data_IF_505802799254
#
_entry.id   IF_505802799254
#
_cell.length_a   1.000
_cell.length_b   1.000
_cell.length_c   1.000
_cell.angle_alpha   90.00
_cell.angle_beta   90.00
_cell.angle_gamma   90.00
#
_symmetry.space_group_name_H-M   'P 1'
#
loop_
_entity.id
_entity.type
_entity.pdbx_description
1 polymer ?
#
# COMPACT_ATOMS: atom_id res chain seq x y z
N UNK A 1 21.69 -6.29 -82.43
CA UNK A 1 21.80 -7.38 -82.10
C UNK A 1 22.90 -8.06 -80.65
N UNK A 2 22.14 -9.14 -80.18
CA UNK A 2 23.15 -9.94 -79.24
C UNK A 2 24.42 -9.27 -78.83
N UNK A 3 24.76 -9.13 -77.78
CA UNK A 3 24.46 -9.86 -75.89
C UNK A 3 25.48 -9.97 -75.33
N UNK A 4 25.61 -9.65 -74.33
CA UNK A 4 27.18 -9.74 -73.51
C UNK A 4 26.49 -9.91 -71.63
N UNK A 5 26.43 -11.25 -71.21
CA UNK A 5 26.39 -11.26 -69.70
C UNK A 5 27.38 -10.33 -69.00
N UNK A 6 26.95 -9.76 -67.78
CA UNK A 6 27.52 -10.01 -67.01
C UNK A 6 27.34 -10.24 -65.30
N UNK A 7 27.46 -11.58 -64.74
CA UNK A 7 28.10 -11.66 -63.53
C UNK A 7 27.46 -10.85 -62.63
N UNK A 8 26.16 -11.55 -61.42
CA UNK A 8 26.69 -11.47 -59.37
C UNK A 8 26.13 -12.77 -59.36
N UNK A 9 27.42 -13.14 -58.69
CA UNK A 9 27.00 -14.45 -57.72
C UNK A 9 25.79 -13.87 -56.36
N UNK A 10 24.57 -14.78 -56.35
CA UNK A 10 23.85 -14.23 -55.03
C UNK A 10 24.19 -15.73 -54.17
N UNK A 11 24.59 -15.44 -53.12
CA UNK A 11 24.88 -16.78 -52.35
C UNK A 11 23.70 -16.86 -52.14
N UNK A 12 22.75 -17.93 -51.90
CA UNK A 12 21.57 -18.36 -51.65
C UNK A 12 21.81 -18.52 -49.47
N UNK A 13 21.28 -17.47 -49.32
CA UNK A 13 20.86 -17.72 -47.68
C UNK A 13 19.35 -18.24 -47.85
N UNK A 14 19.76 -19.74 -47.07
CA UNK A 14 18.60 -20.55 -46.75
C UNK A 14 18.19 -19.87 -45.63
N UNK A 15 17.06 -19.04 -45.78
CA UNK A 15 16.09 -18.75 -45.32
C UNK A 15 15.20 -19.60 -44.24
N UNK A 16 15.81 -20.33 -43.18
CA UNK A 16 15.28 -20.55 -42.55
C UNK A 16 15.02 -19.95 -41.09
N UNK A 17 12.83 -19.96 -41.85
CA UNK A 17 12.32 -18.98 -40.89
C UNK A 17 11.73 -19.96 -40.01
N UNK A 18 12.67 -19.51 -39.14
CA UNK A 18 12.04 -20.33 -37.65
C UNK A 18 10.81 -19.45 -37.49
N UNK A 19 9.72 -19.82 -37.48
CA UNK A 19 8.44 -19.60 -37.01
C UNK A 19 8.42 -19.50 -35.32
N UNK A 20 9.18 -18.85 -34.78
CA UNK A 20 9.12 -18.51 -33.29
C UNK A 20 7.24 -18.59 -32.67
N UNK A 21 7.18 -19.88 -31.95
CA UNK A 21 5.66 -19.30 -31.53
C UNK A 21 5.75 -17.70 -30.72
N UNK A 22 4.68 -17.60 -30.68
CA UNK A 22 4.50 -16.25 -29.90
C UNK A 22 3.85 -16.96 -28.42
N UNK A 23 4.92 -16.24 -28.01
CA UNK A 23 5.20 -16.70 -26.32
C UNK A 23 4.58 -15.43 -25.50
N UNK A 24 2.87 -15.40 -25.85
CA UNK A 24 2.38 -14.49 -24.84
C UNK A 24 2.72 -13.29 -23.97
N UNK A 25 3.08 -12.15 -25.72
CA UNK A 25 2.87 -10.72 -24.56
C UNK A 25 1.65 -10.10 -24.67
N UNK A 26 0.45 -10.61 -25.05
CA UNK A 26 -0.51 -9.64 -24.85
C UNK A 26 -1.79 -10.00 -24.15
N UNK A 27 -1.96 -9.79 -22.89
CA UNK A 27 -2.95 -9.89 -21.85
C UNK A 27 -3.80 -8.97 -22.85
N UNK A 28 -5.25 -9.22 -23.20
CA UNK A 28 -6.45 -8.22 -24.18
C UNK A 28 -6.50 -7.41 -22.57
N UNK A 29 -6.69 -6.02 -23.34
CA UNK A 29 -7.24 -4.98 -23.09
C UNK A 29 -8.51 -5.37 -21.62
N UNK A 30 -9.23 -5.91 -22.25
CA UNK A 30 -10.51 -6.52 -21.31
C UNK A 30 -10.61 -6.96 -20.25
N UNK A 31 -9.23 -7.94 -20.13
CA UNK A 31 -8.64 -8.69 -19.04
C UNK A 31 -8.02 -8.36 -17.74
N UNK A 32 -7.13 -6.80 -18.11
CA UNK A 32 -6.46 -6.15 -17.39
C UNK A 32 -7.53 -5.05 -16.57
N UNK A 33 -8.37 -4.68 -17.58
CA UNK A 33 -9.55 -3.83 -17.15
C UNK A 33 -10.12 -4.58 -15.89
N UNK A 34 -10.67 -5.82 -15.86
CA UNK A 34 -11.34 -6.70 -15.17
C UNK A 34 -10.79 -6.63 -14.14
N UNK A 35 -8.84 -6.99 -14.15
CA UNK A 35 -8.40 -7.26 -12.91
C UNK A 35 -8.15 -5.81 -11.83
N UNK A 36 -7.80 -5.06 -12.65
CA UNK A 36 -8.18 -3.59 -11.85
C UNK A 36 -9.32 -3.29 -11.27
N UNK A 37 -10.91 -3.44 -11.97
CA UNK A 37 -12.12 -3.38 -11.40
C UNK A 37 -11.90 -4.31 -10.17
N UNK A 38 -11.76 -5.58 -9.76
CA UNK A 38 -11.38 -6.95 -9.17
C UNK A 38 -10.50 -6.08 -7.72
N UNK A 39 -9.32 -5.52 -8.45
CA UNK A 39 -8.55 -4.76 -7.36
C UNK A 39 -8.80 -3.94 -6.37
N UNK A 40 -9.59 -3.11 -7.26
CA UNK A 40 -10.23 -2.38 -6.49
C UNK A 40 -11.66 -2.17 -5.45
N UNK A 41 -12.06 -3.22 -6.39
CA UNK A 41 -13.27 -3.29 -5.32
C UNK A 41 -12.76 -4.39 -3.99
N UNK A 42 -11.51 -5.49 -4.32
CA UNK A 42 -11.02 -5.49 -2.87
C UNK A 42 -10.77 -4.68 -2.15
N UNK A 43 -9.64 -3.27 -2.44
CA UNK A 43 -9.22 -2.28 -1.96
C UNK A 43 -10.39 -1.43 -0.82
N UNK A 44 -11.65 -1.55 -1.37
CA UNK A 44 -12.70 -0.81 -0.89
C UNK A 44 -13.19 -1.86 0.05
N UNK A 45 -13.06 -3.09 0.20
CA UNK A 45 -13.80 -3.99 1.26
C UNK A 45 -12.63 -4.11 2.37
N UNK A 46 -11.40 -4.30 1.30
CA UNK A 46 -10.15 -4.32 2.88
C UNK A 46 -10.06 -2.90 3.46
N UNK A 47 -10.60 -1.68 2.59
CA UNK A 47 -10.61 -0.72 3.78
C UNK A 47 -11.49 -0.55 4.78
N UNK A 48 -12.97 -1.66 4.49
CA UNK A 48 -13.99 -1.30 5.35
C UNK A 48 -14.13 -2.34 6.17
N UNK A 49 -13.36 -3.50 6.30
CA UNK A 49 -13.42 -4.42 7.10
C UNK A 49 -12.17 -4.51 8.14
N UNK A 50 -10.89 -3.78 7.66
CA UNK A 50 -9.70 -4.33 8.14
C UNK A 50 -9.41 -3.03 8.83
N UNK A 51 -8.57 -2.73 9.75
CA UNK A 51 -7.77 -1.77 10.74
C UNK A 51 -6.86 -0.94 9.48
N UNK A 52 -7.16 -0.46 8.30
CA UNK A 52 -6.17 -0.08 7.90
C UNK A 52 -5.13 1.48 7.97
N UNK A 53 -4.64 1.35 8.31
CA UNK A 53 -3.47 2.68 8.83
C UNK A 53 -3.53 4.06 7.75
N UNK A 54 -4.14 5.08 8.14
CA UNK A 54 -4.07 5.92 7.21
C UNK A 54 -2.51 7.08 8.20
N UNK A 55 -1.82 7.03 7.64
CA UNK A 55 -0.84 7.54 7.61
C UNK A 55 0.61 7.87 6.14
N UNK A 56 0.30 8.94 5.66
CA UNK A 56 0.67 9.62 4.41
C UNK A 56 2.18 9.34 4.55
N UNK A 57 2.94 9.94 5.97
CA UNK A 57 4.43 9.61 5.50
C UNK A 57 4.80 8.12 5.85
N UNK A 58 4.62 7.24 6.54
CA UNK A 58 4.79 5.94 6.61
C UNK A 58 4.12 4.88 5.26
N UNK A 59 3.22 5.19 4.58
CA UNK A 59 2.87 4.71 3.60
C UNK A 59 3.64 4.96 2.62
N UNK A 60 4.58 6.55 2.28
CA UNK A 60 4.76 6.74 1.13
C UNK A 60 6.43 6.05 1.05
N UNK A 61 6.63 6.11 3.04
CA UNK A 61 8.45 5.21 2.42
C UNK A 61 8.37 3.87 2.10
N UNK A 62 7.50 3.36 2.25
CA UNK A 62 6.84 1.70 2.37
C UNK A 62 6.82 1.39 0.46
N UNK A 63 5.60 2.71 0.33
CA UNK A 63 5.60 2.87 -1.38
C UNK A 63 7.05 3.41 -2.17
N UNK A 64 7.89 4.00 -1.68
CA UNK A 64 8.95 4.45 -2.47
C UNK A 64 9.73 2.83 -2.49
N UNK A 65 9.81 2.45 -1.39
CA UNK A 65 10.55 0.67 -1.76
C UNK A 65 9.13 0.01 -2.54
N UNK A 66 8.33 -0.29 -2.60
CA UNK A 66 7.21 -1.09 -3.09
C UNK A 66 7.46 -0.49 -4.96
N UNK A 67 8.24 1.16 -4.65
CA UNK A 67 7.96 1.38 -6.45
C UNK A 67 9.07 1.27 -7.50
N UNK A 68 9.96 1.15 -6.27
CA UNK A 68 12.08 0.98 -6.91
C UNK A 68 11.76 -0.62 -7.40
N UNK A 69 11.13 -1.70 -6.61
CA UNK A 69 11.03 -3.11 -7.15
C UNK A 69 9.66 -3.27 -8.19
N UNK A 70 8.58 -2.74 -8.09
CA UNK A 70 8.10 -2.72 -9.01
C UNK A 70 8.67 -1.89 -10.56
N UNK A 71 9.35 -1.00 -10.47
CA UNK A 71 9.96 -0.35 -11.72
C UNK A 71 11.05 -1.76 -12.29
N UNK A 72 11.21 -2.65 -11.65
CA UNK A 72 11.96 -3.50 -12.55
C UNK A 72 11.12 -4.76 -13.06
N UNK A 73 9.56 -4.42 -13.00
CA UNK A 73 8.82 -5.43 -13.98
C UNK A 73 7.93 -4.56 -15.10
N UNK A 74 7.08 -5.63 -15.47
CA UNK A 74 6.05 -5.39 -16.26
C UNK A 74 4.75 -5.18 -16.32
N UNK A 75 4.35 -5.18 -14.94
CA UNK A 75 3.53 -4.85 -13.81
C UNK A 75 2.94 -3.19 -14.26
N UNK A 76 1.67 -3.05 -15.06
CA UNK A 76 1.73 -1.85 -15.60
C UNK A 76 0.66 -1.33 -14.21
N UNK A 77 0.77 -0.14 -13.45
CA UNK A 77 -0.33 0.71 -13.14
C UNK A 77 -0.79 -0.35 -12.00
N UNK A 78 -0.46 -0.90 -10.37
CA UNK A 78 -1.39 -1.22 -9.74
C UNK A 78 -2.39 -0.74 -8.82
N UNK A 79 -3.26 -1.23 -7.96
CA UNK A 79 -4.16 -0.29 -7.28
C UNK A 79 -3.13 0.48 -6.31
N UNK A 80 -2.14 -0.30 -5.65
CA UNK A 80 -1.18 0.14 -4.64
C UNK A 80 -1.12 -0.87 -4.06
N UNK A 81 -0.10 0.19 -2.30
CA UNK A 81 0.08 -0.64 -1.39
C UNK A 81 -0.78 -0.41 -0.10
N UNK A 82 -1.00 -0.82 1.19
CA UNK A 82 -1.57 -1.07 2.15
C UNK A 82 -1.16 -0.95 3.06
N UNK A 83 -0.88 -1.07 4.21
CA UNK A 83 -0.67 -0.86 5.53
C UNK A 83 -1.69 -1.71 6.96
N UNK A 84 -2.13 -2.72 6.83
CA UNK A 84 -3.10 -3.08 7.92
C UNK A 84 -2.34 -3.25 9.48
N UNK A 85 -3.18 -2.50 10.28
CA UNK A 85 -2.93 -2.61 11.72
C UNK A 85 -3.43 -3.65 12.52
N UNK A 86 -2.48 -4.81 12.28
CA UNK A 86 -2.43 -5.89 12.93
C UNK A 86 -1.05 -6.41 13.13
N UNK A 87 -1.09 -7.04 14.47
CA UNK A 87 0.17 -7.74 14.91
C UNK A 87 0.76 -8.79 14.72
N UNK A 88 -0.27 -9.86 13.73
CA UNK A 88 -0.04 -10.78 12.70
C UNK A 88 1.64 -10.68 11.66
N UNK A 89 2.39 -11.24 11.82
CA UNK A 89 3.59 -11.48 10.14
C UNK A 89 2.87 -11.95 9.04
N UNK A 90 1.97 -10.87 8.51
CA UNK A 90 1.63 -11.44 6.99
C UNK A 90 1.42 -9.67 5.77
N UNK A 91 1.59 -10.84 4.87
CA UNK A 91 1.40 -9.95 3.55
C UNK A 91 0.41 -10.34 2.27
N UNK A 92 -0.27 -9.81 1.24
CA UNK A 92 -0.37 -10.35 0.17
C UNK A 92 -1.11 -9.67 -0.94
N UNK A 93 -1.05 -10.16 -1.97
CA UNK A 93 -1.53 -9.50 -3.02
C UNK A 93 -2.47 -9.65 -3.84
N UNK A 94 -3.37 -9.49 -4.46
CA UNK A 94 -4.88 -9.45 -5.15
C UNK A 94 -4.57 -8.65 -6.69
N UNK A 95 -5.05 -9.82 -7.44
CA UNK A 95 -5.26 -9.47 -9.01
C UNK A 95 -5.71 -7.84 -9.12
N UNK A 96 -5.09 -7.40 -10.06
CA UNK A 96 -5.05 -5.45 -10.16
C UNK A 96 -4.08 -5.13 -9.43
N UNK A 97 -3.41 -5.83 -8.82
CA UNK A 97 -1.86 -5.02 -8.13
C UNK A 97 -2.24 -4.04 -6.93
N UNK A 98 -3.13 -4.85 -5.97
CA UNK A 98 -3.35 -4.21 -4.64
C UNK A 98 -2.63 -5.30 -3.85
N UNK A 99 -1.66 -4.01 -3.12
CA UNK A 99 -0.41 -5.57 -1.96
C UNK A 99 -1.26 -4.67 -0.84
N UNK A 100 -1.13 -5.44 0.34
CA UNK A 100 -0.99 -5.42 1.51
C UNK A 100 0.03 -6.10 2.37
N UNK A 101 0.81 -5.40 3.54
CA UNK A 101 1.67 -5.71 4.76
C UNK A 101 0.71 -5.32 5.84
N UNK A 102 0.97 -6.19 6.79
CA UNK A 102 0.68 -6.12 7.94
C UNK A 102 1.56 -5.25 8.90
N UNK A 103 1.43 -4.73 9.62
CA UNK A 103 2.26 -4.01 11.27
C UNK A 103 3.35 -5.16 11.68
N UNK A 104 2.53 -5.74 11.84
CA UNK A 104 3.70 -7.49 12.21
C UNK A 104 4.76 -7.48 11.46
N UNK A 105 4.44 -7.65 10.67
CA UNK A 105 5.77 -7.82 9.39
C UNK A 105 6.44 -7.24 9.85
N UNK A 106 6.50 -5.68 9.31
CA UNK A 106 7.20 -4.29 9.51
C UNK A 106 7.87 -4.50 10.88
N UNK A 107 7.23 -4.52 11.97
CA UNK A 107 7.89 -4.73 13.53
C UNK A 107 8.58 -5.76 13.49
N UNK A 108 8.68 -7.00 13.14
CA UNK A 108 9.19 -8.04 13.25
C UNK A 108 10.44 -7.98 12.35
N UNK A 109 10.78 -7.46 11.24
CA UNK A 109 11.98 -7.18 10.47
C UNK A 109 13.18 -6.66 11.01
N UNK A 110 14.17 -7.17 10.23
CA UNK A 110 15.31 -6.73 11.02
C UNK A 110 16.02 -5.60 9.97
N UNK A 111 15.87 -5.26 8.99
CA UNK A 111 16.12 -4.15 8.41
C UNK A 111 14.84 -4.23 7.07
N UNK A 112 15.24 -2.61 6.04
CA UNK A 112 14.36 -2.76 4.99
C UNK A 112 14.38 -3.81 3.77
N UNK A 113 15.58 -4.54 3.71
CA UNK A 113 15.90 -5.40 2.71
C UNK A 113 15.10 -6.65 2.96
N UNK A 114 14.75 -6.95 4.53
CA UNK A 114 14.08 -8.33 4.64
C UNK A 114 12.42 -7.78 3.94
N UNK A 115 11.77 -6.56 4.64
CA UNK A 115 10.44 -5.92 4.03
C UNK A 115 10.51 -5.96 2.52
N UNK A 116 11.82 -5.27 1.81
CA UNK A 116 11.90 -5.80 0.25
C UNK A 116 11.75 -7.12 -0.36
N UNK A 117 12.23 -8.21 0.54
CA UNK A 117 12.14 -9.15 0.06
C UNK A 117 10.70 -10.20 0.28
N UNK A 118 9.92 -9.74 1.02
CA UNK A 118 8.13 -9.89 1.41
C UNK A 118 7.40 -9.31 -0.05
N UNK A 119 7.71 -7.85 0.16
CA UNK A 119 7.82 -7.48 -1.48
C UNK A 119 7.93 -7.93 -2.35
N UNK A 120 9.11 -7.95 -2.63
CA UNK A 120 9.28 -9.05 -4.42
C UNK A 120 8.70 -9.81 -3.99
N UNK A 121 8.48 -11.04 -3.51
CA UNK A 121 7.33 -12.62 -3.42
C UNK A 121 6.43 -12.09 -3.78
N UNK A 122 5.80 -11.27 -2.82
CA UNK A 122 4.18 -10.87 -3.49
C UNK A 122 4.03 -10.13 -5.04
N UNK A 123 5.00 -9.21 -5.06
CA UNK A 123 5.25 -8.61 -7.01
C UNK A 123 5.56 -10.09 -8.25
N UNK A 124 6.06 -10.79 -7.28
CA UNK A 124 6.22 -12.26 -8.23
C UNK A 124 5.08 -12.62 -8.36
N UNK A 125 4.31 -12.97 -7.50
CA UNK A 125 3.06 -13.52 -7.16
C UNK A 125 2.15 -13.27 -8.61
N UNK A 126 2.12 -11.35 -8.29
CA UNK A 126 1.31 -10.85 -9.13
C UNK A 126 1.75 -10.94 -10.67
N UNK A 127 3.19 -10.59 -11.18
CA UNK A 127 3.61 -10.42 -12.26
C UNK A 127 3.96 -12.09 -13.04
N UNK A 128 4.25 -12.72 -12.36
CA UNK A 128 3.71 -14.33 -12.95
C UNK A 128 2.47 -14.83 -12.71
N UNK A 129 1.36 -14.00 -12.74
CA UNK A 129 -0.19 -14.16 -12.48
C UNK A 129 -0.32 -15.87 -11.69
N UNK A 130 0.16 -15.81 -10.55
CA UNK A 130 -0.30 -16.84 -9.80
C UNK A 130 -1.60 -17.01 -9.58
N UNK A 131 -2.29 -16.69 -9.47
CA UNK A 131 -3.54 -16.54 -8.95
C UNK A 131 -4.25 -16.97 -10.49
N UNK A 132 -4.30 -16.07 -11.80
CA UNK A 132 -4.94 -16.14 -13.43
C UNK A 132 -4.21 -17.61 -13.79
N UNK A 133 -3.64 -18.09 -13.33
CA UNK A 133 -2.62 -19.39 -13.96
C UNK A 133 -3.00 -20.58 -13.09
N UNK A 134 -3.89 -21.01 -11.44
CA UNK A 134 -3.98 -21.81 -10.93
C UNK A 134 -5.07 -22.88 -11.63
N UNK A 135 -5.27 -24.32 -12.12
CA UNK A 135 -5.48 -24.88 -13.22
C UNK A 135 -7.33 -24.95 -13.14
N UNK A 136 -8.00 -24.24 -12.73
CA UNK A 136 -9.82 -24.08 -13.01
C UNK A 136 -10.45 -23.15 -13.02
N UNK A 137 -9.30 -21.97 -12.71
CA UNK A 137 -9.69 -20.70 -12.88
C UNK A 137 -9.46 -20.24 -14.31
N UNK A 138 -10.26 -19.61 -14.76
CA UNK A 138 -11.37 -18.19 -14.95
C UNK A 138 -11.94 -18.40 -16.26
N UNK A 139 -13.64 -18.63 -16.09
CA UNK A 139 -14.28 -18.11 -17.01
C UNK A 139 -14.85 -16.74 -16.23
N UNK A 140 -14.14 -15.65 -16.26
CA UNK A 140 -15.01 -14.59 -15.93
C UNK A 140 -15.21 -14.24 -14.90
N UNK A 141 -16.24 -15.22 -14.17
CA UNK A 141 -17.08 -15.07 -12.78
C UNK A 141 -15.97 -15.47 -11.57
N UNK A 142 -15.12 -16.08 -12.32
CA UNK A 142 -14.44 -16.55 -11.28
C UNK A 142 -13.51 -15.84 -10.27
N UNK A 143 -12.86 -14.93 -11.12
CA UNK A 143 -11.77 -13.28 -10.07
C UNK A 143 -12.30 -13.16 -9.26
N UNK A 144 -13.94 -12.66 -9.46
CA UNK A 144 -14.98 -11.84 -8.43
C UNK A 144 -15.10 -12.89 -7.20
N UNK A 145 -15.40 -14.42 -7.83
CA UNK A 145 -15.30 -14.93 -6.60
C UNK A 145 -14.12 -15.13 -5.73
N UNK A 146 -12.95 -15.52 -5.92
CA UNK A 146 -11.73 -15.49 -5.42
C UNK A 146 -12.00 -14.26 -4.81
N UNK A 147 -12.01 -13.17 -5.41
CA UNK A 147 -11.81 -11.75 -4.52
C UNK A 147 -13.09 -12.20 -3.36
N UNK A 148 -13.75 -12.35 -3.25
CA UNK A 148 -14.98 -12.29 -2.33
C UNK A 148 -14.68 -13.57 -0.85
N UNK A 149 -13.92 -14.57 -1.64
CA UNK A 149 -12.92 -15.51 -1.07
C UNK A 149 -11.70 -14.86 0.26
N UNK A 150 -11.26 -14.15 -0.50
CA UNK A 150 -10.21 -13.89 -0.08
C UNK A 150 -10.64 -12.67 0.86
N UNK A 151 -11.15 -12.04 0.20
CA UNK A 151 -11.83 -11.07 1.45
C UNK A 151 -12.07 -11.85 2.89
N UNK A 152 -13.37 -12.51 2.61
CA UNK A 152 -13.84 -13.62 3.44
C UNK A 152 -12.58 -13.92 4.58
N UNK A 153 -11.96 -14.86 4.19
CA UNK A 153 -10.40 -15.38 4.64
C UNK A 153 -9.64 -13.97 5.23
N UNK A 154 -9.96 -12.62 4.51
CA UNK A 154 -8.82 -12.01 5.78
C UNK A 154 -9.89 -11.17 6.58
N UNK A 155 -11.30 -11.20 6.45
CA UNK A 155 -12.05 -11.16 7.96
C UNK A 155 -11.96 -12.00 8.77
N UNK A 156 -11.83 -13.41 8.51
CA UNK A 156 -12.35 -14.36 9.94
C UNK A 156 -10.84 -14.42 10.22
N UNK A 157 -10.06 -14.16 9.82
CA UNK A 157 -8.78 -14.29 10.52
C UNK A 157 -8.41 -13.28 12.01
N UNK A 158 -9.29 -12.01 11.53
CA UNK A 158 -9.13 -10.70 12.19
C UNK A 158 -10.31 -11.50 13.60
N UNK A 159 -10.77 -12.15 13.83
CA UNK A 159 -11.89 -13.03 14.85
C UNK A 159 -11.07 -13.33 15.65
N UNK A 160 -11.33 -13.09 16.95
CA UNK A 160 -10.58 -13.93 18.48
C UNK A 160 -11.16 -15.57 18.02
N UNK A 161 -10.31 -16.25 18.54
CA UNK A 161 -9.68 -17.32 18.44
C UNK A 161 -11.08 -18.51 18.44
N UNK A 162 -12.67 -17.89 19.32
CA UNK A 162 -13.49 -19.13 19.64
C UNK A 162 -14.62 -18.57 18.27
N UNK A 163 -14.16 -17.48 17.47
CA UNK A 163 -15.54 -17.54 16.29
C UNK A 163 -15.06 -17.37 15.13
N UNK A 164 -13.73 -17.04 14.85
CA UNK A 164 -13.28 -17.61 13.37
C UNK A 164 -13.24 -18.56 13.16
N UNK A 165 -12.96 -20.28 14.39
CA UNK A 165 -12.95 -21.01 14.10
C UNK A 165 -13.74 -21.62 13.34
N UNK A 166 -15.08 -21.14 14.42
CA UNK A 166 -16.67 -22.12 14.18
C UNK A 166 -17.34 -22.03 12.71
N UNK A 167 -16.79 -21.06 11.75
CA UNK A 167 -17.12 -20.79 10.73
C UNK A 167 -16.57 -21.37 9.66
N UNK A 168 -15.73 -21.98 9.57
CA UNK A 168 -14.37 -22.54 9.00
C UNK A 168 -14.16 -23.92 9.06
N UNK A 169 -15.04 -24.86 9.76
CA UNK A 169 -14.27 -26.38 10.05
C UNK A 169 -15.35 -27.50 9.34
N UNK A 170 -15.83 -26.52 7.79
CA UNK A 170 -16.65 -27.44 7.19
C UNK A 170 -15.63 -27.81 5.59
N UNK A 171 -16.21 -29.01 4.82
CA UNK A 171 -15.34 -29.10 3.63
C UNK A 171 -15.46 -28.17 2.58
N UNK A 172 -16.44 -27.26 3.01
CA UNK A 172 -16.18 -25.36 2.34
C UNK A 172 -14.82 -25.13 2.50
N UNK A 173 -14.35 -25.12 4.19
CA UNK A 173 -13.41 -23.84 4.09
C UNK A 173 -12.40 -24.88 3.67
N UNK A 174 -11.79 -26.07 3.98
CA UNK A 174 -11.34 -26.85 2.85
C UNK A 174 -10.79 -26.60 1.67
N UNK A 175 -12.26 -26.72 1.05
CA UNK A 175 -11.85 -26.21 -0.35
C UNK A 175 -11.69 -24.53 -0.66
N UNK A 176 -11.67 -24.00 0.14
CA UNK A 176 -11.28 -22.27 -0.17
C UNK A 176 -10.34 -22.38 0.07
N UNK A 177 -9.68 -22.80 1.15
CA UNK A 177 -8.23 -23.34 1.52
C UNK A 177 -7.22 -23.55 0.55
N UNK A 178 -7.37 -24.51 -0.30
CA UNK A 178 -6.78 -24.99 -1.37
C UNK A 178 -6.60 -23.93 -2.24
N UNK A 179 -7.87 -23.58 -2.30
CA UNK A 179 -7.41 -22.45 -3.57
C UNK A 179 -6.96 -20.99 -3.41
N UNK A 180 -6.76 -20.84 -2.34
CA UNK A 180 -6.11 -19.55 -1.88
C UNK A 180 -4.46 -20.18 -1.70
N UNK A 181 -4.50 -21.24 -1.27
CA UNK A 181 -3.37 -21.82 -1.03
C UNK A 181 -2.12 -21.70 -1.91
N UNK A 182 -1.03 -20.95 -2.31
CA UNK A 182 0.29 -21.49 -3.61
C UNK A 182 0.55 -22.60 -3.72
N UNK A 183 0.62 -23.55 -5.08
CA UNK A 183 1.28 -24.70 -4.97
C UNK A 183 3.14 -24.62 -4.74
N UNK A 184 3.53 -25.45 -4.12
CA UNK A 184 4.86 -25.17 -3.98
C UNK A 184 5.87 -24.88 -5.56
N UNK A 185 5.49 -25.33 -6.40
CA UNK A 185 5.88 -24.61 -7.75
C UNK A 185 5.80 -23.08 -7.80
N UNK A 186 4.70 -22.91 -7.78
CA UNK A 186 4.75 -21.15 -7.69
C UNK A 186 5.54 -20.04 -6.55
N UNK A 187 5.29 -20.75 -5.42
CA UNK A 187 6.36 -20.17 -4.31
C UNK A 187 7.59 -20.13 -4.90
N UNK A 188 8.43 -21.49 -5.36
CA UNK A 188 9.57 -21.70 -5.79
C UNK A 188 9.97 -20.44 -7.02
N UNK A 189 8.86 -20.32 -7.62
CA UNK A 189 8.97 -19.59 -9.00
C UNK A 189 8.84 -17.86 -8.53
N UNK A 190 8.00 -17.72 -7.49
CA UNK A 190 7.87 -16.43 -6.70
C UNK A 190 9.33 -15.67 -6.02
N UNK A 191 9.15 -17.00 -5.13
CA UNK A 191 11.13 -17.13 -4.28
C UNK A 191 12.15 -16.30 -5.65
N UNK A 192 12.62 -17.07 -6.23
CA UNK A 192 13.22 -17.38 -7.54
C UNK A 192 13.31 -16.00 -8.08
N UNK A 193 11.99 -15.52 -9.02
CA UNK A 193 11.94 -14.20 -9.81
C UNK A 193 11.77 -12.97 -8.22
N UNK A 194 11.15 -12.85 -7.41
CA UNK A 194 10.98 -12.13 -6.59
C UNK A 194 12.79 -11.32 -6.00
N UNK A 195 13.62 -12.60 -5.61
CA UNK A 195 15.16 -12.17 -5.29
C UNK A 195 15.60 -11.40 -6.95
N UNK A 196 15.13 -11.97 -7.97
CA UNK A 196 15.96 -11.38 -9.39
C UNK A 196 15.54 -9.55 -8.91
N UNK A 197 14.07 -9.38 -8.51
CA UNK A 197 13.51 -7.93 -8.64
C UNK A 197 13.87 -7.45 -7.27
N UNK A 198 14.68 -8.10 -6.12
CA UNK A 198 15.35 -7.19 -5.20
C UNK A 198 16.80 -6.83 -5.48
N UNK A 199 17.60 -7.77 -6.32
CA UNK A 199 18.65 -8.11 -6.40
C UNK A 199 18.83 -6.81 -7.59
N UNK A 200 17.85 -6.28 -8.59
CA UNK A 200 18.07 -5.25 -9.73
C UNK A 200 17.64 -3.91 -9.21
N UNK A 201 17.05 -3.86 -8.22
CA UNK A 201 16.65 -2.75 -7.45
C UNK A 201 17.14 -2.48 -6.49
N UNK A 202 18.38 -3.23 -6.44
CA UNK A 202 19.56 -2.57 -5.09
C UNK A 202 19.21 -3.34 -3.77
N UNK A 203 18.63 -4.27 -3.29
CA UNK A 203 18.32 -5.09 -2.21
C UNK A 203 18.70 -6.11 -2.25
N UNK A 204 19.45 -6.49 -0.76
CA UNK A 204 20.00 -7.85 -0.82
C UNK A 204 19.08 -9.08 -0.49
N UNK A 205 19.45 -9.63 -2.15
CA UNK A 205 18.86 -11.27 -1.77
C UNK A 205 18.42 -12.26 -0.54
N UNK A 206 19.46 -12.06 -0.12
CA UNK A 206 19.50 -12.63 1.38
C UNK A 206 18.49 -12.33 2.27
N UNK A 207 18.35 -11.34 1.86
CA UNK A 207 17.32 -11.02 2.97
C UNK A 207 15.96 -11.41 3.01
N UNK A 208 15.33 -12.31 2.10
CA UNK A 208 14.27 -12.90 1.58
C UNK A 208 14.16 -14.05 2.14
N UNK A 209 15.67 -15.17 2.30
CA UNK A 209 15.50 -16.21 3.27
C UNK A 209 15.87 -15.86 5.01
N UNK A 210 16.54 -14.46 4.89
CA UNK A 210 16.77 -14.06 6.28
C UNK A 210 15.21 -13.71 7.10
N UNK A 211 14.54 -13.18 6.24
CA UNK A 211 13.48 -12.66 6.70
C UNK A 211 12.14 -14.38 7.04
N UNK A 212 12.73 -15.49 6.03
CA UNK A 212 11.72 -16.78 6.25
C UNK A 212 12.22 -17.38 7.56
N UNK A 213 13.39 -17.15 8.13
CA UNK A 213 13.83 -17.12 9.55
C UNK A 213 13.19 -16.49 10.33
N UNK A 214 12.81 -15.39 10.51
CA UNK A 214 12.53 -14.33 11.53
C UNK A 214 10.95 -15.23 11.53
N UNK A 215 10.28 -15.39 10.48
CA UNK A 215 8.90 -15.95 10.34
C UNK A 215 9.16 -17.44 10.86
N UNK A 216 9.76 -18.42 10.31
CA UNK A 216 9.76 -19.87 11.27
C UNK A 216 9.96 -19.24 12.84
N UNK A 217 11.04 -18.65 13.55
CA UNK A 217 11.09 -18.19 14.90
C UNK A 217 9.83 -17.75 15.16
N UNK A 218 9.23 -16.89 14.99
CA UNK A 218 7.75 -16.58 15.31
C UNK A 218 6.52 -17.48 15.44
N UNK A 219 6.56 -18.44 14.67
CA UNK A 219 5.92 -19.51 14.76
C UNK A 219 6.20 -20.55 15.39
N UNK A 220 7.07 -20.96 15.71
CA UNK A 220 7.48 -21.77 16.59
C UNK A 220 7.66 -21.45 17.88
N UNK A 221 7.12 -20.42 18.56
CA UNK A 221 6.52 -19.89 20.15
C UNK A 221 5.64 -19.75 20.33
N UNK A 222 4.38 -19.81 19.21
CA UNK A 222 2.83 -19.89 19.22
C UNK A 222 2.74 -20.84 18.69
N UNK A 223 1.60 -21.95 19.05
CA UNK A 223 0.80 -23.04 18.81
C UNK A 223 -0.21 -22.93 17.58
N UNK A 224 -0.14 -21.13 17.46
CA UNK A 224 -1.79 -20.92 16.54
C UNK A 224 -0.63 -20.49 15.37
N UNK A 225 -1.49 -21.13 14.15
CA UNK A 225 -0.17 -20.76 12.93
C UNK A 225 -0.54 -19.72 12.37
N UNK A 226 0.05 -18.48 12.29
CA UNK A 226 0.03 -17.02 10.94
C UNK A 226 -0.97 -17.39 10.29
N UNK A 227 -1.61 -16.28 9.43
CA UNK A 227 -2.60 -16.51 8.19
C UNK A 227 -1.33 -16.74 7.39
N UNK A 228 -0.40 -16.27 7.11
CA UNK A 228 0.57 -16.15 5.96
C UNK A 228 0.97 -17.96 5.61
N UNK A 229 0.62 -18.44 6.24
CA UNK A 229 0.94 -20.21 6.42
C UNK A 229 0.01 -20.93 5.57
N UNK A 230 -0.96 -20.18 5.71
CA UNK A 230 -2.42 -20.83 5.02
C UNK A 230 -2.13 -20.48 3.21
N UNK A 231 -1.71 -19.71 3.15
CA UNK A 231 -1.01 -19.22 1.59
C UNK A 231 0.36 -19.53 1.18
N UNK A 232 1.29 -19.37 2.08
CA UNK A 232 2.38 -19.60 1.46
C UNK A 232 3.32 -20.77 2.50
N UNK A 233 2.97 -21.72 2.39
CA UNK A 233 3.24 -22.53 3.58
C UNK A 233 5.43 -22.36 3.35
N UNK A 234 5.55 -22.17 4.22
CA UNK A 234 7.29 -22.04 4.45
C UNK A 234 7.95 -23.48 4.94
N UNK A 235 8.58 -23.53 4.10
CA UNK A 235 9.43 -25.20 4.03
C UNK A 235 10.70 -25.25 4.45
N UNK A 236 11.83 -25.98 5.32
CA UNK A 236 12.93 -25.67 5.51
C UNK A 236 13.85 -26.24 4.00
N UNK A 237 13.19 -26.67 3.31
CA UNK A 237 13.30 -27.28 1.68
C UNK A 237 13.64 -25.70 1.15
N UNK A 238 12.68 -24.75 1.20
CA UNK A 238 12.56 -23.52 0.63
C UNK A 238 13.14 -22.46 1.01
N UNK A 239 13.10 -22.40 3.00
CA UNK A 239 14.79 -21.42 2.98
C UNK A 239 16.03 -21.76 2.66
N UNK A 240 16.19 -23.27 2.83
CA UNK A 240 17.36 -23.77 2.37
C UNK A 240 17.91 -23.33 0.74
N UNK A 241 16.90 -23.36 0.04
CA UNK A 241 16.80 -23.42 -1.49
C UNK A 241 16.69 -22.25 -1.82
N UNK A 242 16.05 -20.86 -0.72
CA UNK A 242 16.37 -19.31 -0.81
C UNK A 242 17.56 -19.06 -0.92
N UNK A 243 18.48 -19.56 0.39
CA UNK A 243 20.08 -19.27 0.62
C UNK A 243 21.04 -19.54 -0.77
N UNK A 244 20.42 -21.02 -0.79
CA UNK A 244 21.48 -21.27 -2.45
C UNK A 244 21.11 -20.27 -3.60
N UNK A 245 20.19 -19.92 -3.61
CA UNK A 245 19.91 -19.31 -5.12
C UNK A 245 20.44 -17.53 -5.18
N UNK A 246 20.38 -17.24 -3.63
CA UNK A 246 20.68 -16.07 -3.34
C UNK A 246 22.36 -16.17 -3.07
N UNK A 247 22.81 -16.82 -2.79
CA UNK A 247 24.40 -17.26 -3.21
C UNK A 247 24.77 -16.87 -5.02
N UNK A 248 24.01 -17.12 -5.51
CA UNK A 248 24.17 -17.45 -7.59
C UNK A 248 24.19 -15.95 -7.68
N UNK A 249 23.20 -14.93 -6.59
CA UNK A 249 23.10 -13.67 -7.43
C UNK A 249 24.75 -12.98 -6.89
N UNK A 250 25.23 -11.56 -7.58
CA UNK A 250 25.70 -10.82 -7.08
C UNK A 250 25.82 -10.28 -5.74
N UNK A 251 26.91 -10.05 -4.89
CA UNK A 251 26.63 -10.04 -3.35
C UNK A 251 26.18 -8.36 -3.50
N UNK A 252 25.18 -8.10 -2.47
CA UNK A 252 24.55 -7.14 -1.99
C UNK A 252 24.89 -6.66 -0.35
N UNK A 253 25.39 -5.88 -0.34
CA UNK A 253 25.69 -5.41 1.23
C UNK A 253 24.57 -5.20 1.95
N UNK A 254 24.31 -5.76 3.03
CA UNK A 254 22.66 -5.62 3.64
C UNK A 254 23.08 -4.78 4.47
N UNK A 255 21.62 -3.52 4.45
CA UNK A 255 21.69 -2.44 5.31
C UNK A 255 21.45 -3.19 6.76
N UNK A 256 21.97 -3.74 7.70
CA UNK A 256 21.75 -3.72 8.66
C UNK A 256 21.68 -2.82 9.94
N UNK A 257 22.24 -1.37 9.88
CA UNK A 257 22.12 -0.64 10.80
C UNK A 257 21.45 0.86 10.17
N UNK A 258 20.37 0.34 9.15
CA UNK A 258 19.68 1.22 8.64
C UNK A 258 18.45 2.51 9.57
N UNK A 259 19.22 3.70 9.97
CA UNK A 259 18.31 4.57 10.99
C UNK A 259 17.29 4.93 10.80
N UNK A 260 16.82 4.91 8.74
CA UNK A 260 15.53 5.35 8.17
C UNK A 260 14.63 4.04 8.35
N UNK A 261 15.35 2.37 8.62
CA UNK A 261 14.71 1.48 8.70
C UNK A 261 14.02 1.54 10.30
N UNK A 262 14.66 1.59 11.19
CA UNK A 262 14.32 2.00 12.64
C UNK A 262 13.61 3.12 13.04
N UNK A 263 13.59 3.83 12.22
CA UNK A 263 12.61 5.12 12.14
C UNK A 263 11.36 4.48 11.89
N UNK A 264 11.19 3.90 10.80
CA UNK A 264 9.50 3.68 10.05
C UNK A 264 9.71 2.55 11.21
N UNK A 265 10.28 1.23 11.30
CA UNK A 265 9.63 0.12 12.51
C UNK A 265 9.35 1.13 13.77
N UNK A 266 9.78 1.71 14.25
CA UNK A 266 9.24 2.34 15.61
C UNK A 266 7.91 3.22 15.45
N UNK A 267 7.69 4.26 14.49
CA UNK A 267 7.12 4.55 14.57
C UNK A 267 5.72 3.70 13.86
N UNK A 268 5.93 2.68 13.12
CA UNK A 268 4.84 1.89 13.00
C UNK A 268 4.87 0.97 14.39
N UNK A 269 5.55 0.74 15.22
CA UNK A 269 5.02 0.07 16.62
C UNK A 269 3.96 1.31 17.37
N UNK A 270 4.35 2.59 17.04
CA UNK A 270 3.50 3.78 17.71
C UNK A 270 1.94 3.62 17.24
N UNK A 271 1.72 3.61 15.77
CA UNK A 271 0.98 3.81 15.26
C UNK A 271 -0.17 2.08 15.25
N UNK A 272 0.75 1.37 15.65
CA UNK A 272 -0.06 0.25 15.81
C UNK A 272 -0.07 -0.28 17.63
N UNK A 273 0.58 0.57 18.21
CA UNK A 273 -0.07 0.42 19.53
C UNK A 273 0.48 -0.78 19.94
N UNK A 274 1.85 -1.25 19.45
CA UNK A 274 2.67 -2.75 19.69
C UNK A 274 3.89 -1.95 20.54
N UNK A 275 4.11 -0.90 21.17
CA UNK A 275 5.15 -0.42 22.07
C UNK A 275 4.65 0.22 23.07
N UNK A 276 5.39 0.46 24.44
CA UNK A 276 4.99 1.42 25.48
C UNK A 276 5.78 2.50 25.71
N UNK A 277 5.58 3.68 26.48
CA UNK A 277 6.22 4.71 27.05
C UNK A 277 8.01 4.14 27.53
N UNK A 278 8.10 3.10 28.27
CA UNK A 278 8.52 2.94 29.47
C UNK A 278 9.79 2.20 28.22
N UNK A 279 9.45 1.23 27.12
CA UNK A 279 10.52 1.12 26.26
C UNK A 279 11.16 2.68 25.32
N UNK A 280 10.26 3.06 24.85
CA UNK A 280 10.31 3.93 24.16
C UNK A 280 11.02 5.67 24.87
N UNK A 281 11.17 5.69 26.17
CA UNK A 281 11.78 6.50 27.21
C UNK A 281 13.10 5.67 26.81
N UNK A 282 13.38 4.14 27.84
CA UNK A 282 14.55 3.54 27.47
C UNK A 282 15.54 4.09 26.30
N UNK A 283 14.91 3.89 25.08
CA UNK A 283 15.83 4.64 23.75
C UNK A 283 16.08 5.59 23.74
N UNK A 284 14.88 6.61 24.22
CA UNK A 284 15.51 8.05 24.58
C UNK A 284 16.45 8.02 25.22
N UNK A 285 16.78 7.27 26.24
CA UNK A 285 17.83 7.39 27.64
C UNK A 285 18.94 7.19 27.20
N UNK A 286 19.18 6.51 25.71
CA UNK A 286 20.39 5.67 25.16
C UNK A 286 20.73 7.26 23.71
N UNK A 287 19.85 7.69 23.88
CA UNK A 287 20.26 8.90 22.69
C UNK A 287 19.64 8.01 21.06
N UNK A 288 19.14 7.42 20.80
CA UNK A 288 18.66 6.79 20.08
C UNK A 288 17.35 7.61 19.46
N UNK A 289 18.00 8.12 18.28
CA UNK A 289 16.63 9.08 17.34
C UNK A 289 15.72 8.38 17.16
N UNK A 290 15.64 7.53 16.35
CA UNK A 290 14.37 6.60 16.05
C UNK A 290 13.08 6.53 17.72
N UNK A 291 14.08 6.08 18.66
CA UNK A 291 13.14 6.48 19.85
C UNK A 291 12.97 7.62 20.46
N UNK A 292 13.66 8.72 20.13
CA UNK A 292 13.19 10.17 20.14
C UNK A 292 11.87 10.47 19.46
N UNK A 293 11.65 9.56 18.33
CA UNK A 293 10.79 10.45 17.56
C UNK A 293 9.60 9.30 18.12
N UNK A 294 10.00 8.49 17.97
CA UNK A 294 8.44 7.43 18.78
C UNK A 294 8.04 7.99 19.70
N UNK A 295 8.93 8.14 20.76
CA UNK A 295 8.24 9.14 22.21
C UNK A 295 7.70 9.65 21.53
N UNK A 296 7.75 10.66 21.03
CA UNK A 296 7.55 12.28 20.67
C UNK A 296 5.79 11.95 19.86
N UNK A 297 5.92 10.94 19.15
CA UNK A 297 4.61 10.46 18.45
C UNK A 297 3.86 9.63 19.62
N UNK A 298 4.39 9.19 20.12
CA UNK A 298 3.49 8.09 21.21
C UNK A 298 2.59 9.53 22.33
N UNK A 299 3.48 10.46 22.87
CA UNK A 299 2.97 11.51 23.51
C UNK A 299 2.40 12.36 22.72
N UNK A 300 2.21 12.38 21.57
CA UNK A 300 1.11 13.32 21.21
C UNK A 300 -0.11 12.57 20.86
N UNK A 301 0.24 11.38 20.62
CA UNK A 301 -1.50 10.48 20.61
C UNK A 301 -1.82 10.58 22.17
N UNK A 302 -0.77 10.68 23.13
CA UNK A 302 -1.89 10.76 24.59
C UNK A 302 -2.27 12.17 25.10
N UNK A 303 -1.89 13.13 24.42
CA UNK A 303 -2.03 14.53 24.05
C UNK A 303 -1.57 16.02 25.44
N UNK A 304 0.16 14.65 25.56
CA UNK A 304 1.01 15.44 26.49
C UNK A 304 1.65 16.13 25.68
N UNK A 305 1.41 17.49 25.73
CA UNK A 305 2.07 18.21 24.34
C UNK A 305 3.77 18.75 25.22
N UNK A 306 3.48 18.61 26.34
CA UNK A 306 5.17 19.12 26.98
C UNK A 306 6.02 17.96 26.89
N UNK A 307 5.86 16.58 27.61
CA UNK A 307 6.31 15.40 27.07
C UNK A 307 6.88 15.18 25.59
N UNK A 308 6.02 14.98 24.61
CA UNK A 308 6.47 15.50 23.42
C UNK A 308 7.18 16.67 23.01
N UNK A 309 7.24 17.88 23.31
CA UNK A 309 7.79 18.22 22.75
C UNK A 309 9.32 18.65 23.36
N UNK A 310 9.53 18.02 24.77
CA UNK A 310 10.64 17.75 25.62
C UNK A 310 11.93 16.29 24.58
N UNK A 311 11.02 15.29 24.24
CA UNK A 311 11.48 14.70 23.20
C UNK A 311 12.00 14.83 21.82
N UNK A 312 10.70 15.51 21.02
CA UNK A 312 10.93 16.11 19.85
C UNK A 312 12.60 16.83 19.83
N UNK A 313 12.25 17.83 20.77
CA UNK A 313 13.83 19.10 21.21
C UNK A 313 15.10 18.25 21.27
N UNK A 314 15.22 17.13 22.35
CA UNK A 314 16.03 15.74 21.81
C UNK A 314 16.63 15.19 20.23
N UNK A 315 15.51 14.52 19.75
CA UNK A 315 15.60 14.17 18.23
C UNK A 315 15.82 15.54 17.63
N UNK A 316 15.66 16.57 17.70
CA UNK A 316 16.53 17.62 16.82
C UNK A 316 17.59 18.09 16.74
N UNK A 317 18.44 17.00 17.80
CA UNK A 317 20.07 17.57 18.07
C UNK A 317 20.23 16.02 17.26
N UNK A 318 19.73 15.16 16.68
CA UNK A 318 20.44 14.45 15.88
C UNK A 318 20.15 14.94 14.19
N UNK A 319 18.97 15.24 13.89
CA UNK A 319 18.67 15.89 12.29
C UNK A 319 17.66 16.64 12.27
N UNK A 320 17.93 17.67 12.04
CA UNK A 320 17.24 19.15 11.81
C UNK A 320 16.33 19.14 10.74
N UNK A 321 16.40 18.26 9.90
CA UNK A 321 15.94 18.31 8.37
C UNK A 321 14.85 17.49 8.46
N UNK A 322 14.61 16.24 9.30
CA UNK A 322 13.72 15.14 9.30
C UNK A 322 12.33 15.43 8.76
N UNK A 323 11.31 14.95 7.51
CA UNK A 323 10.29 15.13 8.15
C UNK A 323 9.40 15.15 9.25
N UNK A 324 10.04 14.09 9.76
CA UNK A 324 8.59 14.00 11.12
C UNK A 324 9.08 14.94 12.38
N UNK A 325 10.05 16.10 11.87
CA UNK A 325 10.13 16.71 12.90
C UNK A 325 9.34 18.04 13.06
N UNK A 326 9.32 17.82 11.89
CA UNK A 326 8.21 19.03 11.12
C UNK A 326 6.63 18.86 11.38
N UNK A 327 6.29 17.39 11.39
CA UNK A 327 5.32 16.95 11.59
C UNK A 327 4.91 17.23 12.65
N UNK A 328 5.54 16.10 13.65
CA UNK A 328 5.24 16.20 15.27
C UNK A 328 5.27 17.22 15.68
N UNK A 329 5.95 18.44 15.15
CA UNK A 329 6.26 19.97 16.05
C UNK A 329 5.10 20.71 15.42
N UNK A 330 4.17 20.43 14.37
CA UNK A 330 3.05 20.96 13.75
C UNK A 330 2.00 20.49 14.47
N UNK A 331 1.70 19.25 14.86
CA UNK A 331 0.90 18.39 15.74
C UNK A 331 0.93 19.30 17.14
N UNK A 332 1.65 19.21 17.40
CA UNK A 332 2.26 19.83 19.11
C UNK A 332 1.92 21.17 19.20
N UNK A 333 2.12 22.36 18.18
CA UNK A 333 1.28 23.57 17.83
C UNK A 333 0.06 23.58 17.64
N UNK A 334 -0.57 22.74 17.25
CA UNK A 334 -2.02 22.52 16.91
C UNK A 334 -3.00 21.84 18.25
N UNK A 335 -1.92 21.03 18.95
CA UNK A 335 -2.86 19.97 20.08
C UNK A 335 -2.91 21.33 21.43
N UNK A 336 -1.50 22.41 21.20
CA UNK A 336 -2.10 23.93 21.81
C UNK A 336 -2.43 24.66 21.59
N UNK A 337 -3.16 24.93 20.54
CA UNK A 337 -4.02 25.77 19.91
C UNK A 337 -2.84 26.88 19.28
N UNK A 338 -1.82 26.64 19.29
CA UNK A 338 -1.09 27.69 17.56
C UNK A 338 -1.07 27.62 16.77
N UNK A 339 -1.98 28.02 16.16
CA UNK A 339 -2.18 28.30 14.58
C UNK A 339 -0.93 28.67 13.60
N UNK A 340 -0.56 30.15 14.45
CA UNK A 340 0.38 30.80 13.62
C UNK A 340 1.83 29.95 13.96
N UNK A 341 1.63 28.97 14.91
CA UNK A 341 3.01 28.57 14.80
C UNK A 341 3.21 26.89 14.15
N UNK A 342 2.30 26.65 13.82
CA UNK A 342 1.61 25.15 13.25
C UNK A 342 1.69 25.74 12.03
N UNK A 343 1.36 27.05 11.35
CA UNK A 343 1.73 27.77 9.91
C UNK A 343 2.94 27.82 9.75
N UNK A 344 3.46 28.57 10.37
CA UNK A 344 4.73 29.22 10.29
C UNK A 344 6.10 27.03 9.70
N UNK A 345 5.96 26.50 10.77
CA UNK A 345 6.68 25.53 10.53
C UNK A 345 5.99 24.44 10.04
N UNK A 346 4.78 23.92 9.12
CA UNK A 346 5.04 23.45 8.15
C UNK A 346 5.08 24.27 6.33
N UNK A 347 4.72 25.62 6.04
CA UNK A 347 4.30 25.82 5.46
C UNK A 347 5.85 25.94 4.42
N UNK A 348 7.04 26.30 5.66
CA UNK A 348 8.40 26.58 4.84
C UNK A 348 9.05 24.80 4.27
N UNK A 349 8.32 23.92 5.58
CA UNK A 349 8.61 22.72 4.54
C UNK A 349 8.23 21.97 3.72
N UNK A 350 6.79 22.15 3.28
CA UNK A 350 6.06 22.02 2.46
C UNK A 350 6.51 22.61 1.06
N UNK A 351 7.10 23.47 1.14
CA UNK A 351 7.69 25.01 0.09
C UNK A 351 9.24 24.21 -0.10
N UNK A 352 9.48 23.40 0.56
CA UNK A 352 11.17 23.06 0.33
C UNK A 352 11.18 21.22 -0.61
N UNK A 353 9.89 20.81 0.15
CA UNK A 353 9.50 19.53 0.07
C UNK A 353 8.22 19.59 -1.08
N UNK A 354 7.66 19.88 -1.90
CA UNK A 354 6.61 20.17 -2.24
C UNK A 354 6.30 18.60 -3.26
N UNK A 355 7.19 17.07 -3.12
CA UNK A 355 6.73 16.14 -3.41
C UNK A 355 5.91 15.41 -2.10
N UNK A 356 6.64 15.50 -1.16
CA UNK A 356 6.24 14.96 0.41
C UNK A 356 4.84 15.53 0.30
N UNK A 357 4.15 13.96 0.46
CA UNK A 357 2.53 14.22 0.64
C UNK A 357 2.30 14.78 1.91
N UNK A 358 2.52 13.84 2.76
CA UNK A 358 2.12 14.04 4.66
C UNK A 358 2.36 15.49 5.06
N UNK A 359 3.76 16.06 4.40
CA UNK A 359 4.08 17.40 5.11
C UNK A 359 3.13 18.54 4.35
N UNK A 360 2.41 18.25 2.69
CA UNK A 360 1.61 18.72 2.39
C UNK A 360 0.15 18.71 2.68
N UNK A 361 -0.70 17.31 3.44
CA UNK A 361 -1.36 17.20 3.80
C UNK A 361 -1.50 17.46 5.21
N UNK A 362 -0.75 17.77 5.70
CA UNK A 362 -0.24 18.41 7.51
C UNK A 362 -0.51 19.74 6.88
N UNK A 363 -0.10 20.78 6.05
CA UNK A 363 -0.35 21.64 5.57
C UNK A 363 -1.01 22.64 5.51
N UNK A 364 -2.11 21.68 4.55
CA UNK A 364 -3.77 21.51 4.22
C UNK A 364 -4.28 21.77 4.99
N UNK A 365 -4.34 21.07 6.43
CA UNK A 365 -5.05 20.72 7.24
C UNK A 365 -4.67 22.01 8.23
N UNK A 366 -3.77 22.87 8.04
CA UNK A 366 -3.27 23.75 9.05
C UNK A 366 -4.35 25.10 8.50
N UNK A 367 -3.91 25.25 6.64
CA UNK A 367 -4.85 26.09 6.10
C UNK A 367 -6.02 26.17 6.12
N UNK A 368 -6.50 25.03 6.77
CA UNK A 368 -8.07 24.97 6.59
C UNK A 368 -8.59 25.40 8.28
N UNK A 369 -7.50 24.98 9.14
CA UNK A 369 -7.89 25.65 10.39
C UNK A 369 -7.62 26.99 10.56
N UNK A 370 -6.83 27.73 9.45
CA UNK A 370 -6.29 29.25 9.39
C UNK A 370 -7.44 29.77 8.28
N UNK A 371 -8.58 29.00 7.56
CA UNK A 371 -9.94 29.72 7.22
C UNK A 371 -8.91 30.06 5.63
N UNK A 372 -8.07 29.32 5.21
CA UNK A 372 -7.76 29.43 3.61
C UNK A 372 -7.45 28.10 2.98
N UNK A 373 -8.91 27.59 3.19
CA UNK A 373 -9.52 26.44 1.96
C UNK A 373 -9.25 26.55 0.72
N UNK A 374 -9.14 27.72 -0.14
CA UNK A 374 -8.64 27.93 -1.45
C UNK A 374 -7.33 27.14 -1.49
N UNK A 375 -6.15 27.10 -0.74
CA UNK A 375 -4.53 26.87 -0.76
C UNK A 375 -4.67 25.10 -0.67
N UNK A 376 -5.49 25.13 0.26
CA UNK A 376 -5.96 23.70 0.85
C UNK A 376 -6.24 22.69 0.06
N UNK A 377 -7.05 22.87 -0.88
CA UNK A 377 -7.82 22.27 -2.18
C UNK A 377 -6.70 21.78 -2.98
N UNK A 378 -5.94 23.19 -3.68
CA UNK A 378 -4.83 23.43 -4.69
C UNK A 378 -3.64 22.55 -4.24
N UNK A 379 -3.51 22.62 -3.36
CA UNK A 379 -2.43 21.26 -2.47
C UNK A 379 -2.95 20.20 -2.49
N UNK A 380 -4.07 19.72 -2.18
CA UNK A 380 -4.49 18.37 -2.51
C UNK A 380 -4.89 17.71 -3.86
N UNK A 381 -5.16 18.84 -4.31
CA UNK A 381 -5.69 17.99 -6.17
C UNK A 381 -4.51 17.66 -6.40
N UNK A 382 -2.75 18.39 -6.19
CA UNK A 382 -1.98 17.91 -6.52
C UNK A 382 -1.93 16.20 -6.58
N UNK A 383 -1.66 15.98 -5.35
CA UNK A 383 -1.98 14.52 -5.02
C UNK A 383 -3.08 13.41 -5.21
N UNK A 384 -4.25 13.94 -5.06
CA UNK A 384 -5.41 13.24 -5.76
C UNK A 384 -5.53 13.12 -7.32
N UNK A 385 -4.71 13.73 -8.08
CA UNK A 385 -4.28 14.05 -9.27
C UNK A 385 -3.44 12.29 -9.89
N UNK A 386 -2.22 12.47 -8.82
CA UNK A 386 -1.76 11.26 -9.05
C UNK A 386 -2.41 9.86 -8.27
N UNK A 387 -3.10 9.79 -7.64
CA UNK A 387 -3.96 9.01 -6.54
C UNK A 387 -4.97 9.09 -6.31
N UNK A 388 -6.17 8.72 -7.30
CA UNK A 388 -7.66 9.75 -6.77
C UNK A 388 -8.27 8.78 -5.97
N UNK A 389 -7.80 7.50 -5.00
CA UNK A 389 -7.89 6.86 -4.29
C UNK A 389 -7.85 7.20 -3.37
N UNK A 390 -6.91 7.75 -2.35
CA UNK A 390 -6.45 8.99 -1.48
C UNK A 390 -7.52 9.18 -0.69
N UNK A 391 -7.86 8.26 0.46
CA UNK A 391 -8.72 8.84 1.58
C UNK A 391 -8.79 9.83 1.98
N UNK A 392 -7.42 10.00 2.42
CA UNK A 392 -6.78 10.89 3.51
C UNK A 392 -6.95 12.58 2.40
N UNK A 393 -6.56 11.86 1.28
CA UNK A 393 -6.87 13.83 0.25
C UNK A 393 -8.31 13.94 -0.08
N UNK A 394 -9.34 13.29 -0.06
CA UNK A 394 -10.47 13.56 -0.37
C UNK A 394 -11.16 13.78 1.04
N UNK A 395 -10.76 13.51 2.24
CA UNK A 395 -11.18 13.85 3.55
C UNK A 395 -11.03 15.44 3.52
N UNK A 396 -9.77 15.83 3.28
CA UNK A 396 -9.30 17.01 3.32
C UNK A 396 -9.87 18.04 2.34
N UNK A 397 -10.24 17.92 0.95
CA UNK A 397 -11.04 18.55 0.10
C UNK A 397 -12.75 18.36 1.22
N UNK A 398 -12.79 18.11 1.36
CA UNK A 398 -14.65 17.65 2.44
C UNK A 398 -14.53 18.55 2.97
N UNK A 399 -13.17 18.91 4.21
CA UNK A 399 -13.20 19.71 5.12
C UNK A 399 -12.52 20.76 4.83
N UNK A 400 -12.14 21.27 3.97
CA UNK A 400 -11.58 22.62 3.34
C UNK A 400 -12.55 23.06 2.50
N UNK A 401 -13.86 22.37 1.92
CA UNK A 401 -14.94 22.97 1.43
C UNK A 401 -15.88 22.83 1.97
N UNK A 402 -16.00 22.37 3.29
CA UNK A 402 -16.84 23.12 4.55
C UNK A 402 -16.83 24.47 5.32
N UNK A 403 -15.13 24.36 5.09
CA UNK A 403 -14.47 25.45 5.61
C UNK A 403 -14.64 26.85 4.83
N UNK A 404 -15.12 26.69 3.89
CA UNK A 404 -15.72 28.02 2.46
C UNK A 404 -16.71 28.85 3.61
N UNK A 405 -16.69 30.21 2.44
CA UNK A 405 -17.85 30.89 2.73
C UNK A 405 -19.08 30.27 2.39
N UNK A 406 -20.28 30.54 2.50
CA UNK A 406 -21.70 30.18 1.75
C UNK A 406 -21.50 30.58 0.24
N UNK A 407 -22.01 29.43 -0.43
CA UNK A 407 -22.00 29.59 -1.74
C UNK A 407 -23.05 28.51 -2.48
N UNK A 408 -23.81 28.79 -3.34
CA UNK A 408 -24.82 27.77 -4.28
C UNK A 408 -24.45 26.72 -4.96
N UNK A 409 -22.48 26.32 -4.62
CA UNK A 409 -22.07 24.93 -4.64
C UNK A 409 -21.50 24.76 -3.50
N UNK A 410 -21.53 25.00 -2.38
CA UNK A 410 -20.75 24.44 -1.20
C UNK A 410 -21.04 23.05 -1.02
N UNK A 411 -22.71 23.35 -0.97
CA UNK A 411 -23.20 22.22 -0.17
C UNK A 411 -23.14 20.49 -1.40
N UNK A 412 -23.32 21.33 -2.69
CA UNK A 412 -23.15 20.04 -3.51
C UNK A 412 -21.69 19.64 -3.63
N UNK A 413 -20.89 20.07 -3.39
CA UNK A 413 -19.42 19.19 -3.61
C UNK A 413 -18.69 19.23 -1.78
N UNK A 414 -19.06 19.64 -1.17
CA UNK A 414 -19.24 19.01 0.11
C UNK A 414 -19.40 17.73 0.30
N UNK A 415 -20.68 17.10 -0.54
CA UNK A 415 -21.41 15.78 -0.85
C UNK A 415 -21.06 14.97 -1.16
N UNK A 416 -20.16 15.80 -2.62
CA UNK A 416 -19.35 15.46 -3.77
C UNK A 416 -18.15 14.09 -3.08
N UNK A 417 -17.28 15.07 -2.13
CA UNK A 417 -16.37 14.95 -1.16
C UNK A 417 -16.14 13.43 -0.72
N UNK A 418 -17.36 13.69 0.01
CA UNK A 418 -17.43 12.99 1.25
C UNK A 418 -17.98 11.60 0.04
N UNK A 419 -18.66 11.75 -0.98
CA UNK A 419 -19.27 10.20 -1.35
C UNK A 419 -17.71 9.67 -2.05
N UNK A 420 -16.99 10.54 -2.40
CA UNK A 420 -15.30 9.97 -2.65
C UNK A 420 -14.73 8.97 -1.18
N UNK A 421 -14.74 9.86 -0.29
CA UNK A 421 -14.12 9.20 1.03
C UNK A 421 -15.08 8.09 1.43
N UNK A 422 -16.10 7.89 1.47
CA UNK A 422 -16.84 6.79 1.59
C UNK A 422 -17.25 5.74 0.52
N UNK A 423 -16.66 5.99 -0.35
CA UNK A 423 -16.98 4.82 -1.85
C UNK A 423 -15.26 4.40 -1.77
N UNK A 424 -14.19 5.21 -1.47
CA UNK A 424 -13.42 4.44 -1.48
C UNK A 424 -12.46 3.84 -0.13
N UNK A 425 -13.82 4.35 1.31
CA UNK A 425 -13.69 3.59 2.34
C UNK A 425 -14.66 2.08 2.30
N UNK A 426 -14.67 2.41 1.61
CA UNK A 426 -16.10 0.63 0.98
C UNK A 426 -17.40 0.98 1.50
N UNK A 427 -17.98 2.17 1.56
CA UNK A 427 -19.29 2.35 1.56
C UNK A 427 -19.53 2.75 0.48
N UNK A 428 -20.12 1.97 -0.43
CA UNK A 428 -20.62 2.28 -1.56
C UNK A 428 -21.96 2.79 -2.17
N UNK A 429 -22.97 2.22 -0.96
CA UNK A 429 -24.00 2.60 -1.12
C UNK A 429 -24.04 4.24 -0.82
N UNK A 430 -23.40 4.26 0.62
CA UNK A 430 -23.56 6.01 1.47
C UNK A 430 -22.72 6.72 0.19
N UNK A 431 -22.05 6.27 -0.40
CA UNK A 431 -21.60 7.10 -1.26
C UNK A 431 -22.50 7.27 -2.40
N UNK A 432 -23.07 6.69 -3.26
CA UNK A 432 -24.36 6.92 -4.30
C UNK A 432 -25.27 7.63 -3.74
N UNK A 433 -25.70 7.63 -2.11
CA UNK A 433 -27.04 7.97 -1.59
C UNK A 433 -26.17 9.63 -1.33
N UNK A 434 -24.86 9.68 -1.32
CA UNK A 434 -24.42 11.77 -1.25
C UNK A 434 -24.26 12.07 -2.43
N UNK A 435 -23.90 11.31 -3.60
CA UNK A 435 -24.48 11.49 -5.07
C UNK A 435 -24.91 12.28 -5.45
N UNK A 436 -26.65 11.46 -5.10
CA UNK A 436 -27.94 11.53 -5.55
C UNK A 436 -28.69 13.10 -5.00
N UNK A 437 -27.99 13.10 -3.39
CA UNK A 437 -28.22 14.43 -3.09
C UNK A 437 -27.61 15.45 -3.33
N UNK A 438 -25.87 15.18 -3.83
CA UNK A 438 -25.31 16.52 -4.75
C UNK A 438 -25.91 16.90 -5.51
N UNK A 439 -26.51 15.93 -6.75
CA UNK A 439 -27.16 15.91 -8.00
C UNK A 439 -28.55 17.02 -7.50
N UNK A 440 -29.46 16.87 -6.95
CA UNK A 440 -30.07 17.61 -6.44
C UNK A 440 -29.99 18.98 -5.97
N UNK A 441 -28.51 19.52 -5.12
CA UNK A 441 -28.27 20.44 -5.04
C UNK A 441 -27.35 21.12 -6.15
N UNK A 442 -26.67 20.32 -6.98
CA UNK A 442 -25.96 21.09 -7.95
C UNK A 442 -27.10 21.68 -9.03
N UNK A 443 -28.36 21.60 -8.84
CA UNK A 443 -28.90 21.43 -10.00
C UNK A 443 -29.00 23.10 -11.49
N UNK A 444 -28.96 24.31 -10.80
CA UNK A 444 -28.82 25.18 -11.58
C UNK A 444 -27.15 24.92 -12.09
N UNK A 445 -26.40 24.23 -11.49
CA UNK A 445 -25.01 24.18 -12.51
C UNK A 445 -24.40 23.15 -13.15
N UNK A 446 -24.58 23.39 -14.60
CA UNK A 446 -24.66 22.58 -15.59
C UNK A 446 -23.55 21.24 -15.51
N UNK A 447 -22.14 22.38 -15.49
CA UNK A 447 -21.01 21.50 -15.18
C UNK A 447 -20.63 20.67 -13.93
N UNK A 448 -21.44 21.63 -12.71
CA UNK A 448 -21.10 20.47 -11.80
C UNK A 448 -21.95 19.24 -11.66
N UNK A 449 -23.32 19.52 -12.10
CA UNK A 449 -24.40 18.31 -12.20
C UNK A 449 -23.49 17.16 -13.73
N UNK A 450 -23.52 17.64 -14.70
CA UNK A 450 -22.48 16.54 -15.52
C UNK A 450 -21.42 16.02 -15.11
N UNK A 451 -20.21 16.17 -13.61
CA UNK A 451 -19.35 15.75 -13.25
C UNK A 451 -20.27 14.88 -12.68
N UNK A 452 -20.91 15.11 -11.62
CA UNK A 452 -21.77 14.51 -9.99
C UNK A 452 -22.49 13.03 -11.01
N UNK A 453 -22.77 13.23 -12.24
CA UNK A 453 -23.48 12.40 -13.03
C UNK A 453 -22.90 11.29 -13.73
N UNK A 454 -21.57 12.13 -14.14
CA UNK A 454 -20.46 11.16 -14.65
C UNK A 454 -20.14 10.24 -13.62
N UNK A 455 -19.74 10.16 -12.58
CA UNK A 455 -18.95 9.96 -11.30
C UNK A 455 -20.40 9.00 -10.61
N UNK A 456 -21.95 9.04 -10.23
CA UNK A 456 -22.97 8.23 -9.71
C UNK A 456 -22.38 7.02 -10.98
N UNK A 457 -22.71 7.32 -12.21
CA UNK A 457 -22.59 6.47 -13.41
C UNK A 457 -21.57 5.28 -12.82
N UNK A 458 -20.29 5.56 -12.47
CA UNK A 458 -19.03 4.70 -12.40
C UNK A 458 -19.39 4.28 -10.79
N UNK A 459 -19.97 4.69 -9.95
CA UNK A 459 -20.20 4.07 -9.10
C UNK A 459 -21.24 2.96 -8.90
N UNK A 460 -22.05 3.56 -9.11
CA UNK A 460 -23.34 2.62 -9.58
C UNK A 460 -22.92 1.29 -10.84
N UNK A 461 -21.96 1.33 -11.68
CA UNK A 461 -21.82 0.27 -12.72
C UNK A 461 -20.66 -0.25 -11.48
N UNK A 462 -19.73 0.16 -10.84
CA UNK A 462 -18.77 -0.58 -9.87
C UNK A 462 -19.48 -1.50 -8.87
N UNK A 463 -21.01 -0.83 -8.56
CA UNK A 463 -21.59 -1.83 -7.65
C UNK A 463 -22.07 -3.01 -7.75
N UNK A 464 -22.48 -3.10 -9.18
CA UNK A 464 -23.09 -4.12 -10.41
C UNK A 464 -22.11 -5.09 -9.75
N UNK A 465 -20.70 -5.20 -9.99
CA UNK A 465 -19.95 -6.07 -9.18
C UNK A 465 -20.04 -6.73 -7.87
N UNK A 466 -20.43 -7.82 -7.76
CA UNK A 466 -20.71 -8.85 -6.26
C UNK A 466 -19.35 -9.23 -6.65
N UNK A 467 -18.86 -9.29 -5.45
CA UNK A 467 -17.71 -9.93 -4.43
C UNK A 467 -17.71 -10.75 -3.83
#
# INVERSE_FOLDING_TARGET
MVAGHSSNHDFNQVNVQFSVPDIGTGVGLLDQQKEKMIGEKVYREVHKQMPVMQNPWLEDQLLSVFSHILSQTQLQQPIGLLVINDPQINAFAVPGGLFALNAGLINSARNMDEVAGVMAHEIAHVTQRHYSRSQDAFKGQGLLALAGILVGALVASQADGDVGTAVMMGSQAALLDKQLTYSRNQEREADRIGMQYMYRSGYNPHSMADFFEVMHRSTSRLSFLPDFWFTHPLTTERMSEARLRANQLPAVKPKLNDQDFEIIKWYSRVLSRQTSEEQLSLMNRQNNFAGQLALAAYQIQQSDFQAAQAALDQAKKHNQMHPLLVLFQTDIYLGRNQLNAALKSVASAARIMPENRALNYKYAEVLIRAQQPDQAKQIVQKFLNANSRDVSGWRLMQLATNAEPASAIKAANVLRYRAEVEYWSGYEETAIKSLLHAQRTAKNNQSLSATINQRLKQMQQARQYKI
#
